data_IF_896907223074
#
_entry.id   IF_896907223074
#
_cell.length_a   1.000
_cell.length_b   1.000
_cell.length_c   1.000
_cell.angle_alpha   90.00
_cell.angle_beta   90.00
_cell.angle_gamma   90.00
#
_symmetry.space_group_name_H-M   'P 1'
#
loop_
_entity.id
_entity.type
_entity.pdbx_description
1 polymer ?
#
# COMPACT_ATOMS: atom_id res chain seq x y z
N UNK A 1 51.99 -47.30 -11.24
CA UNK A 1 51.65 -45.86 -11.42
C UNK A 1 50.83 -45.87 -12.40
N UNK A 2 49.40 -45.62 -11.67
CA UNK A 2 47.90 -45.70 -12.21
C UNK A 2 47.89 -43.96 -12.26
N UNK A 3 48.14 -43.68 -13.64
CA UNK A 3 47.31 -41.63 -13.74
C UNK A 3 45.69 -41.81 -14.04
N UNK A 4 44.90 -41.74 -13.59
CA UNK A 4 43.73 -41.42 -13.34
C UNK A 4 43.24 -40.19 -14.37
N UNK A 5 42.97 -41.06 -15.49
CA UNK A 5 42.61 -39.46 -16.12
C UNK A 5 41.22 -38.66 -15.75
N UNK A 6 41.37 -37.86 -15.36
CA UNK A 6 39.98 -36.82 -15.22
C UNK A 6 39.05 -37.17 -16.85
N UNK A 7 37.79 -37.10 -16.83
CA UNK A 7 37.00 -36.81 -18.23
C UNK A 7 37.16 -35.12 -17.81
N UNK A 8 38.25 -34.66 -19.41
CA UNK A 8 37.72 -33.46 -19.79
C UNK A 8 36.27 -33.13 -20.27
N UNK A 9 35.42 -32.90 -19.36
CA UNK A 9 34.07 -31.69 -19.89
C UNK A 9 34.41 -30.96 -20.76
N UNK A 10 33.92 -30.95 -22.19
CA UNK A 10 33.79 -30.41 -23.45
C UNK A 10 33.31 -29.15 -22.91
N UNK A 11 34.02 -27.68 -23.63
CA UNK A 11 33.29 -26.37 -23.31
C UNK A 11 31.64 -26.92 -23.87
N UNK A 12 31.38 -27.22 -24.65
CA UNK A 12 30.36 -27.79 -25.63
C UNK A 12 28.80 -28.30 -24.41
N UNK A 13 29.68 -29.05 -23.54
CA UNK A 13 28.73 -30.21 -22.52
C UNK A 13 28.00 -28.83 -21.64
N UNK A 14 29.42 -28.03 -21.20
CA UNK A 14 28.68 -26.78 -20.11
C UNK A 14 27.71 -26.16 -21.22
N UNK A 15 28.04 -25.61 -22.04
CA UNK A 15 27.09 -24.94 -22.67
C UNK A 15 25.60 -25.45 -22.18
N UNK A 16 25.39 -27.13 -23.37
CA UNK A 16 24.45 -27.07 -23.27
C UNK A 16 23.86 -27.21 -21.66
N UNK A 17 24.52 -28.00 -20.70
CA UNK A 17 24.15 -27.89 -19.16
C UNK A 17 23.60 -26.47 -18.69
N UNK A 18 24.39 -25.26 -19.14
CA UNK A 18 23.83 -24.05 -18.95
C UNK A 18 22.10 -23.79 -19.29
N UNK A 19 22.25 -23.95 -20.40
CA UNK A 19 21.01 -24.04 -21.65
C UNK A 19 20.00 -24.76 -21.00
N UNK A 20 19.80 -25.60 -20.49
CA UNK A 20 19.01 -26.75 -20.23
C UNK A 20 18.78 -26.11 -18.59
N UNK A 21 19.71 -25.92 -17.92
CA UNK A 21 19.04 -25.26 -16.04
C UNK A 21 18.13 -23.65 -16.42
N UNK A 22 19.17 -22.93 -17.84
CA UNK A 22 17.96 -21.61 -17.76
C UNK A 22 16.67 -21.76 -18.31
N UNK A 23 16.53 -22.86 -18.86
CA UNK A 23 15.06 -23.64 -19.28
C UNK A 23 14.40 -24.08 -17.74
N UNK A 24 14.94 -25.14 -17.36
CA UNK A 24 14.26 -25.61 -16.46
C UNK A 24 13.83 -23.73 -15.07
N UNK A 25 14.70 -23.23 -15.03
CA UNK A 25 14.27 -21.74 -14.10
C UNK A 25 13.14 -21.21 -14.90
N UNK A 26 13.04 -20.76 -16.56
CA UNK A 26 12.35 -20.56 -16.57
C UNK A 26 11.05 -21.41 -16.98
N UNK A 27 10.69 -22.18 -16.36
CA UNK A 27 9.85 -23.31 -16.50
C UNK A 27 9.22 -22.74 -14.63
N UNK A 28 10.25 -23.04 -13.95
CA UNK A 28 9.43 -23.01 -12.68
C UNK A 28 8.87 -22.07 -12.22
N UNK A 29 9.91 -20.19 -13.13
CA UNK A 29 9.22 -19.10 -12.59
C UNK A 29 8.53 -19.19 -13.19
N UNK A 30 7.91 -19.75 -14.32
CA UNK A 30 6.48 -18.95 -15.03
C UNK A 30 5.25 -20.42 -14.31
N UNK A 31 5.55 -21.22 -13.58
CA UNK A 31 4.74 -21.94 -12.75
C UNK A 31 4.33 -21.18 -11.32
N UNK A 32 5.35 -20.80 -10.27
CA UNK A 32 5.20 -19.93 -9.36
C UNK A 32 4.67 -18.65 -9.48
N UNK A 33 4.37 -17.76 -11.22
CA UNK A 33 3.73 -16.74 -11.08
C UNK A 33 1.99 -17.40 -11.89
N UNK A 34 1.91 -18.32 -12.15
CA UNK A 34 1.00 -19.18 -12.31
C UNK A 34 -0.14 -19.41 -11.43
N UNK A 35 0.90 -20.02 -10.33
CA UNK A 35 0.58 -20.30 -9.02
C UNK A 35 0.20 -19.48 -8.65
N UNK A 36 0.87 -18.58 -8.14
CA UNK A 36 0.25 -17.21 -7.35
C UNK A 36 -0.82 -16.33 -7.61
N UNK A 37 -0.79 -16.37 -9.25
CA UNK A 37 -1.87 -15.86 -9.99
C UNK A 37 -3.15 -16.45 -9.45
N UNK A 38 -3.14 -18.11 -9.27
CA UNK A 38 -4.29 -18.81 -8.67
C UNK A 38 -4.57 -18.42 -7.32
N UNK A 39 -4.25 -18.66 -6.70
CA UNK A 39 -3.92 -18.16 -5.31
C UNK A 39 -4.57 -16.91 -5.08
N UNK A 40 -4.06 -15.60 -5.66
CA UNK A 40 -4.37 -14.20 -5.67
C UNK A 40 -6.00 -14.51 -6.03
N UNK A 41 -6.77 -14.91 -7.38
CA UNK A 41 -7.53 -14.82 -7.68
C UNK A 41 -8.59 -15.80 -7.01
N UNK A 42 -8.06 -16.63 -6.46
CA UNK A 42 -8.99 -17.84 -5.11
C UNK A 42 -9.30 -16.72 -4.00
N UNK A 43 -8.20 -15.80 -3.75
CA UNK A 43 -8.71 -15.21 -2.26
C UNK A 43 -9.13 -13.71 -2.53
N UNK A 44 -9.36 -13.43 -4.09
CA UNK A 44 -10.19 -12.17 -4.07
C UNK A 44 -11.04 -12.53 -4.15
N UNK A 45 -11.72 -13.84 -4.85
CA UNK A 45 -13.04 -14.39 -4.71
C UNK A 45 -13.53 -14.69 -3.65
N UNK A 46 -12.82 -15.41 -2.65
CA UNK A 46 -13.42 -15.65 -1.12
C UNK A 46 -13.44 -14.57 -0.36
N UNK A 47 -12.80 -13.38 -0.43
CA UNK A 47 -13.03 -12.30 0.37
C UNK A 47 -14.14 -11.34 -0.49
N UNK A 48 -14.46 -11.37 -1.59
CA UNK A 48 -15.66 -10.24 -2.92
C UNK A 48 -16.68 -11.18 -2.03
N UNK A 49 -16.94 -12.67 -2.29
CA UNK A 49 -18.13 -13.56 -1.10
C UNK A 49 -18.71 -13.12 0.14
N UNK A 50 -17.23 -12.73 0.73
CA UNK A 50 -17.86 -12.62 2.00
C UNK A 50 -17.99 -11.04 1.97
N UNK A 51 -17.45 -10.31 1.65
CA UNK A 51 -17.98 -8.89 1.57
C UNK A 51 -19.57 -8.44 1.06
N UNK A 52 -19.63 -8.83 -0.38
CA UNK A 52 -20.74 -8.75 -0.21
C UNK A 52 -21.88 -9.34 0.68
N UNK A 53 -21.64 -10.53 0.91
CA UNK A 53 -22.95 -10.70 2.04
C UNK A 53 -23.18 -9.98 3.18
N UNK A 54 -21.46 -9.09 3.46
CA UNK A 54 -22.07 -8.58 4.42
C UNK A 54 -22.62 -6.77 4.24
N UNK A 55 -22.29 -6.54 3.32
CA UNK A 55 -23.04 -5.45 2.63
C UNK A 55 -24.62 -5.95 2.36
N UNK A 56 -25.14 -6.77 2.00
CA UNK A 56 -26.45 -6.92 1.72
C UNK A 56 -27.25 -7.57 3.33
N UNK A 57 -26.57 -7.60 4.11
CA UNK A 57 -26.89 -7.68 5.55
C UNK A 57 -27.09 -6.41 5.83
N UNK A 58 -26.13 -5.31 6.10
CA UNK A 58 -26.03 -3.99 6.11
C UNK A 58 -27.15 -3.56 5.74
N UNK A 59 -27.64 -3.48 3.94
CA UNK A 59 -28.60 -3.27 3.63
C UNK A 59 -30.13 -3.91 4.53
N UNK A 60 -29.90 -4.80 4.58
CA UNK A 60 -31.41 -5.51 5.10
C UNK A 60 -31.32 -5.16 6.48
N UNK A 61 -30.09 -4.56 7.69
CA UNK A 61 -30.42 -4.21 8.53
C UNK A 61 -31.30 -2.92 8.34
N UNK A 62 -30.46 -1.69 7.67
CA UNK A 62 -31.16 -0.24 7.35
C UNK A 62 -32.42 -0.71 7.32
N UNK A 63 -32.85 -1.28 5.64
CA UNK A 63 -34.17 -1.57 5.55
C UNK A 63 -35.21 -1.71 6.76
N UNK A 64 -34.86 -2.82 7.84
CA UNK A 64 -35.23 -2.95 9.18
C UNK A 64 -35.70 -1.80 9.97
N UNK A 65 -34.28 -1.20 10.54
CA UNK A 65 -34.23 0.72 10.71
C UNK A 65 -35.16 0.96 10.54
N UNK A 66 -35.49 1.12 8.79
CA UNK A 66 -36.33 2.46 8.22
C UNK A 66 -37.47 2.14 8.65
N UNK A 67 -38.34 0.90 8.98
CA UNK A 67 -39.30 0.30 9.35
C UNK A 67 -39.82 0.41 10.92
N UNK A 68 -38.46 0.38 11.41
CA UNK A 68 -38.75 0.23 12.94
C UNK A 68 -38.83 2.14 13.31
N UNK A 69 -38.16 3.03 12.30
CA UNK A 69 -38.58 4.49 12.72
C UNK A 69 -39.44 4.79 12.17
N UNK A 70 -40.33 3.94 11.24
CA UNK A 70 -41.90 4.58 10.84
C UNK A 70 -42.89 4.02 11.87
N UNK A 71 -42.30 2.84 12.06
CA UNK A 71 -43.13 2.73 13.33
C UNK A 71 -43.33 3.02 14.53
N UNK A 72 -42.05 3.90 15.33
CA UNK A 72 -41.84 4.54 16.26
C UNK A 72 -40.95 3.64 17.27
N UNK A 73 -40.68 2.79 16.95
CA UNK A 73 -40.09 1.65 17.36
C UNK A 73 -38.46 2.09 18.34
N UNK A 74 -38.75 1.69 19.60
CA UNK A 74 -37.27 1.87 20.69
C UNK A 74 -36.48 0.94 19.76
N UNK A 75 -36.23 0.19 19.24
CA UNK A 75 -35.37 -0.43 18.76
C UNK A 75 -34.17 0.04 17.47
N UNK A 76 -35.34 1.41 16.73
CA UNK A 76 -35.16 1.83 15.47
C UNK A 76 -33.51 2.36 15.41
N UNK A 77 -32.67 3.45 16.56
CA UNK A 77 -31.86 3.51 16.83
C UNK A 77 -30.56 2.58 16.85
N UNK A 78 -30.83 1.15 17.91
CA UNK A 78 -30.24 0.36 17.68
C UNK A 78 -29.90 -0.39 16.33
N UNK A 79 -30.86 -0.55 15.13
CA UNK A 79 -30.83 -1.12 13.71
C UNK A 79 -29.79 -0.40 12.90
N UNK A 80 -30.10 0.95 12.88
CA UNK A 80 -29.34 2.01 12.78
C UNK A 80 -27.73 1.88 12.47
N UNK A 81 -27.17 1.71 14.04
CA UNK A 81 -25.90 1.43 14.36
C UNK A 81 -25.47 0.28 14.02
N UNK A 82 -26.17 -1.11 14.48
CA UNK A 82 -25.94 -2.27 13.87
C UNK A 82 -25.78 -2.21 12.34
N UNK A 83 -26.05 -1.56 11.04
CA UNK A 83 -25.97 -1.27 10.01
C UNK A 83 -24.77 -1.02 9.28
N UNK A 84 -25.06 0.44 10.36
CA UNK A 84 -23.48 0.99 10.30
C UNK A 84 -22.07 0.29 10.66
N UNK A 85 -22.50 -0.19 11.39
CA UNK A 85 -21.31 -1.23 11.85
C UNK A 85 -20.56 -2.04 11.29
N UNK A 86 -22.05 -2.72 10.55
CA UNK A 86 -21.76 -4.25 9.70
C UNK A 86 -20.88 -3.12 8.00
N UNK A 87 -21.92 -1.85 7.82
CA UNK A 87 -20.98 -1.29 6.38
C UNK A 87 -20.02 -0.93 6.69
N UNK A 88 -19.35 -0.55 8.20
CA UNK A 88 -17.86 0.29 8.09
C UNK A 88 -16.73 -1.17 7.87
N UNK A 89 -17.60 -2.66 8.93
CA UNK A 89 -16.81 -3.77 8.31
C UNK A 89 -16.20 -4.26 7.22
N UNK A 90 -17.29 -4.21 6.28
CA UNK A 90 -17.53 -4.32 5.18
C UNK A 90 -16.43 -3.65 4.15
N UNK A 91 -16.33 -2.42 4.24
CA UNK A 91 -15.46 -1.49 3.76
C UNK A 91 -14.09 -1.82 3.93
N UNK A 92 -13.89 -1.94 5.65
CA UNK A 92 -12.81 -2.26 5.82
C UNK A 92 -11.96 -3.42 4.97
N UNK A 93 -12.93 -4.80 5.19
CA UNK A 93 -12.35 -5.68 4.00
C UNK A 93 -12.15 -5.41 2.69
N UNK A 94 -13.21 -4.60 1.97
CA UNK A 94 -13.04 -4.03 0.92
C UNK A 94 -11.57 -2.88 0.29
N UNK A 95 -11.67 -2.41 2.13
CA UNK A 95 -9.68 -2.12 1.78
C UNK A 95 -8.49 -2.73 1.62
N UNK A 96 -8.40 -3.74 2.37
CA UNK A 96 -8.05 -4.81 2.66
C UNK A 96 -7.93 -5.23 1.56
N UNK A 97 -8.70 -5.73 0.92
CA UNK A 97 -8.35 -6.31 -0.14
C UNK A 97 -8.20 -5.54 -1.35
N UNK A 98 -8.13 -4.07 -1.74
CA UNK A 98 -7.84 -3.28 -2.57
C UNK A 98 -6.56 -3.06 -2.14
N UNK A 99 -5.41 -3.44 -0.97
CA UNK A 99 -4.55 -3.20 -0.65
C UNK A 99 -3.99 -4.45 -1.09
N UNK A 100 -4.01 -5.74 -1.80
CA UNK A 100 -3.84 -6.52 -3.07
C UNK A 100 -3.77 -6.11 -4.31
N UNK A 101 -4.72 -5.32 -4.76
CA UNK A 101 -5.09 -5.17 -6.13
C UNK A 101 -4.36 -4.00 -6.46
N UNK A 102 -3.31 -3.33 -7.12
CA UNK A 102 -2.73 -2.35 -7.42
C UNK A 102 -3.61 -1.86 -8.40
N UNK A 103 -3.87 -0.60 -8.87
CA UNK A 103 -4.48 0.22 -9.89
C UNK A 103 -3.49 -0.55 -11.38
N UNK A 104 -4.22 -0.73 -12.31
CA UNK A 104 -3.44 -0.96 -13.36
C UNK A 104 -2.64 0.39 -14.24
N UNK A 105 -3.08 1.84 -13.81
CA UNK A 105 -2.54 2.93 -14.27
C UNK A 105 -1.04 3.41 -13.03
N UNK A 106 -1.62 2.55 -11.80
CA UNK A 106 0.00 2.31 -11.33
C UNK A 106 0.94 1.84 -11.71
N UNK A 107 0.54 0.26 -12.28
CA UNK A 107 1.58 -0.61 -12.63
C UNK A 107 2.58 -0.23 -13.85
N UNK A 108 1.03 0.24 -14.84
CA UNK A 108 1.59 1.04 -15.64
C UNK A 108 2.25 2.09 -15.85
N UNK A 109 1.86 3.30 -15.45
CA UNK A 109 2.64 4.75 -15.21
C UNK A 109 3.20 4.97 -14.22
N UNK A 110 3.18 3.99 -12.97
CA UNK A 110 3.98 4.59 -11.78
C UNK A 110 3.19 5.37 -10.69
N UNK A 111 4.17 6.00 -10.24
CA UNK A 111 3.38 6.42 -8.57
C UNK A 111 2.67 7.81 -9.32
N UNK A 112 3.13 8.68 -10.22
CA UNK A 112 2.89 10.10 -10.54
C UNK A 112 1.47 9.41 -11.55
N UNK A 113 1.22 8.69 -12.31
CA UNK A 113 -0.02 8.50 -13.13
C UNK A 113 -1.33 7.84 -11.80
N UNK A 114 -0.77 6.95 -11.29
CA UNK A 114 -1.29 6.62 -10.35
C UNK A 114 -2.14 7.70 -9.20
N UNK A 115 -1.18 8.98 -8.95
CA UNK A 115 -1.55 9.73 -8.03
C UNK A 115 -2.51 11.16 -9.18
N UNK A 116 -2.05 11.14 -10.08
CA UNK A 116 -2.82 12.24 -10.85
C UNK A 116 -4.73 10.61 -11.08
N UNK A 117 -4.29 9.93 -11.37
CA UNK A 117 -5.67 9.17 -11.25
C UNK A 117 -6.70 9.19 -10.15
N UNK A 118 -6.01 9.02 -8.55
CA UNK A 118 -6.84 9.37 -7.50
C UNK A 118 -7.63 11.07 -7.48
N UNK A 119 -6.76 12.05 -7.91
CA UNK A 119 -6.85 13.40 -8.18
C UNK A 119 -7.93 13.96 -8.86
N UNK A 120 -8.07 13.21 -10.51
CA UNK A 120 -9.26 13.40 -11.13
C UNK A 120 -10.56 13.04 -10.70
N UNK A 121 -10.62 12.46 -9.37
CA UNK A 121 -11.66 11.59 -8.79
C UNK A 121 -12.25 12.70 -7.69
N UNK A 122 -11.57 13.50 -6.96
CA UNK A 122 -11.70 14.39 -6.54
C UNK A 122 -13.15 15.83 -6.62
N UNK A 123 -13.65 16.34 -6.29
CA UNK A 123 -14.49 17.59 -6.16
C UNK A 123 -13.60 18.84 -5.26
N UNK A 124 -12.27 18.44 -4.99
CA UNK A 124 -10.75 19.48 -4.25
C UNK A 124 -9.80 19.68 -5.23
N UNK A 125 -9.52 21.27 -5.40
CA UNK A 125 -8.59 21.38 -5.91
C UNK A 125 -6.89 20.47 -5.64
N UNK A 126 -6.32 19.75 -6.25
CA UNK A 126 -5.01 19.28 -5.67
C UNK A 126 -4.00 19.52 -6.72
N UNK A 127 -3.01 20.06 -6.43
CA UNK A 127 -1.94 20.58 -6.84
C UNK A 127 -0.56 19.08 -6.80
N UNK A 128 -0.07 18.42 -7.60
CA UNK A 128 -0.04 17.39 -8.05
C UNK A 128 1.54 17.47 -8.87
N UNK A 129 2.94 17.39 -7.89
CA UNK A 129 4.18 17.45 -7.52
C UNK A 129 4.70 16.34 -7.86
N UNK A 130 4.92 15.05 -8.54
CA UNK A 130 5.22 13.89 -8.45
C UNK A 130 5.90 13.51 -9.60
N UNK A 131 6.90 13.40 -9.38
CA UNK A 131 8.20 12.99 -10.64
C UNK A 131 8.06 11.47 -11.18
N UNK A 132 8.27 11.17 -12.33
CA UNK A 132 8.20 10.51 -13.40
C UNK A 132 9.27 9.33 -12.89
N UNK A 133 9.72 9.30 -12.07
CA UNK A 133 10.86 8.12 -11.65
C UNK A 133 9.89 7.00 -11.22
N UNK A 134 10.22 5.73 -11.40
CA UNK A 134 10.05 4.22 -11.24
C UNK A 134 10.92 3.85 -10.05
N UNK A 135 10.26 3.42 -9.18
CA UNK A 135 10.68 2.46 -7.98
C UNK A 135 9.90 1.20 -7.67
N UNK A 136 10.50 0.33 -6.54
CA UNK A 136 10.15 -1.09 -7.04
C UNK A 136 8.61 -1.04 -6.07
N UNK A 137 7.75 -1.91 -6.84
CA UNK A 137 6.26 -1.89 -6.67
C UNK A 137 5.92 -1.78 -5.73
N UNK A 138 6.66 -2.50 -4.13
CA UNK A 138 6.11 -2.37 -2.82
C UNK A 138 5.65 -0.61 -2.76
N UNK A 139 7.27 -0.12 -3.17
CA UNK A 139 7.28 1.45 -2.57
C UNK A 139 6.12 2.15 -3.24
N UNK A 140 5.96 1.86 -5.02
CA UNK A 140 4.75 3.02 -5.33
C UNK A 140 4.02 2.49 -4.47
N UNK A 141 2.78 1.72 -4.63
CA UNK A 141 2.19 0.95 -3.92
C UNK A 141 1.62 1.60 -2.56
N UNK A 142 2.86 1.49 -2.11
CA UNK A 142 2.60 2.08 -0.71
C UNK A 142 2.29 3.50 -0.50
N UNK A 143 3.14 4.07 -1.51
CA UNK A 143 2.90 5.76 -1.61
C UNK A 143 1.78 6.11 -2.22
N UNK A 144 1.20 5.34 -2.79
CA UNK A 144 0.12 5.52 -3.80
C UNK A 144 -1.35 5.25 -2.60
N UNK A 145 -1.13 4.31 -1.70
CA UNK A 145 -2.05 3.88 -0.86
C UNK A 145 -2.46 4.60 0.44
N UNK A 146 -0.90 5.88 0.91
CA UNK A 146 -0.60 6.86 1.75
C UNK A 146 -1.53 8.10 0.67
N UNK A 147 -0.85 8.11 -0.08
CA UNK A 147 -1.47 9.25 -0.89
C UNK A 147 -2.90 9.36 -0.72
N UNK A 148 -3.75 8.06 -1.80
CA UNK A 148 -5.17 7.85 -1.69
C UNK A 148 -5.71 7.93 -0.13
N UNK A 149 -5.23 7.50 0.87
CA UNK A 149 -6.20 7.63 2.18
C UNK A 149 -6.14 9.04 2.75
N UNK A 150 -4.75 9.89 2.28
CA UNK A 150 -4.61 10.79 2.95
C UNK A 150 -5.64 12.00 2.26
N UNK A 151 -5.63 12.02 0.66
CA UNK A 151 -6.71 12.87 0.36
C UNK A 151 -7.81 12.27 0.41
N UNK A 152 -8.11 11.47 1.05
CA UNK A 152 -9.29 10.91 1.08
C UNK A 152 -9.90 11.46 2.64
N UNK A 153 -8.79 11.18 3.50
CA UNK A 153 -9.21 12.06 5.07
C UNK A 153 -9.34 13.31 4.48
N UNK A 154 -8.64 14.33 4.18
CA UNK A 154 -9.15 15.65 3.62
C UNK A 154 -10.03 16.08 3.41
N UNK A 155 -10.67 15.10 1.84
CA UNK A 155 -11.57 15.26 1.53
C UNK A 155 -12.96 15.41 2.42
N UNK A 156 -13.29 14.13 3.55
CA UNK A 156 -14.07 13.76 4.46
C UNK A 156 -13.99 14.81 6.22
N UNK A 157 -12.90 15.10 6.32
CA UNK A 157 -12.53 15.95 7.71
C UNK A 157 -11.99 17.54 7.68
N UNK A 158 -11.14 17.13 6.46
CA UNK A 158 -10.67 18.54 6.81
C UNK A 158 -10.85 20.13 6.25
N UNK A 159 -11.95 19.90 5.63
CA UNK A 159 -12.68 21.05 5.23
C UNK A 159 -12.44 22.36 4.17
N UNK A 160 -11.14 21.48 3.91
CA UNK A 160 -10.06 22.15 3.29
C UNK A 160 -10.77 22.62 1.45
N UNK A 161 -10.37 23.93 0.59
CA UNK A 161 -10.09 24.39 0.20
C UNK A 161 -9.50 23.89 -0.95
N UNK A 162 -8.14 23.33 -0.78
CA UNK A 162 -7.53 22.69 -1.96
C UNK A 162 -5.96 21.85 -0.88
N UNK A 163 -5.87 21.34 -1.63
CA UNK A 163 -4.61 20.15 -0.97
C UNK A 163 -3.23 20.06 -1.91
N UNK A 164 -2.10 20.24 -1.97
CA UNK A 164 -0.69 19.45 -2.61
C UNK A 164 -0.42 18.36 -2.04
N UNK A 165 0.10 17.74 -2.79
CA UNK A 165 1.07 16.44 -2.72
C UNK A 165 2.36 16.83 -3.91
N UNK A 166 3.56 16.24 -3.08
CA UNK A 166 4.45 16.27 -3.52
C UNK A 166 5.17 14.83 -3.36
N UNK A 167 5.89 14.19 -3.89
CA UNK A 167 6.80 13.05 -3.80
C UNK A 167 8.21 13.30 -4.69
N UNK A 168 9.50 13.32 -4.11
CA UNK A 168 10.62 13.20 -4.80
C UNK A 168 11.39 12.13 -4.09
N UNK A 169 12.67 11.43 -4.59
CA UNK A 169 13.29 10.65 -4.70
C UNK A 169 14.65 12.08 -3.06
N UNK A 170 15.29 11.78 -2.17
CA UNK A 170 15.93 12.42 -1.08
C UNK A 170 17.03 11.00 -1.12
N UNK A 171 17.95 11.38 -1.40
CA UNK A 171 18.91 10.23 -1.44
C UNK A 171 18.77 8.84 -1.46
N UNK A 172 18.36 8.37 -0.46
CA UNK A 172 18.04 7.10 -0.44
C UNK A 172 16.93 6.41 -0.65
N UNK A 173 15.83 7.49 -0.30
CA UNK A 173 14.52 7.36 0.46
C UNK A 173 13.52 8.12 -1.00
N UNK A 174 12.20 7.93 -0.72
CA UNK A 174 11.21 8.50 -1.47
C UNK A 174 10.75 9.32 -0.39
N UNK A 175 10.59 10.24 -0.28
CA UNK A 175 9.18 11.16 0.48
C UNK A 175 8.32 11.69 -0.23
N UNK A 176 7.14 11.20 0.44
CA UNK A 176 5.95 11.86 0.22
C UNK A 176 5.29 12.41 1.23
N UNK A 177 4.83 13.74 0.28
CA UNK A 177 4.03 14.80 1.60
C UNK A 177 3.08 14.93 1.06
N UNK A 178 1.49 15.18 1.76
CA UNK A 178 0.15 15.51 1.58
C UNK A 178 0.16 16.67 2.61
N UNK A 179 -0.65 17.76 2.19
CA UNK A 179 -0.47 19.03 3.01
C UNK A 179 -2.41 19.71 2.21
N UNK A 180 -2.88 20.10 3.49
CA UNK A 180 -3.85 20.92 2.71
C UNK A 180 -3.61 21.65 3.73
N UNK A 181 -4.99 22.64 3.62
CA UNK A 181 -5.64 24.25 4.20
C UNK A 181 -6.54 24.18 5.21
N UNK A 182 -7.01 22.86 5.27
CA UNK A 182 -8.19 22.62 6.47
C UNK A 182 -8.21 22.95 7.89
N UNK A 183 -9.17 23.15 8.70
CA UNK A 183 -9.02 22.83 9.56
C UNK A 183 -7.87 22.61 11.20
N UNK A 184 -7.73 21.51 10.52
CA UNK A 184 -6.91 20.42 11.13
C UNK A 184 -6.89 20.36 12.86
N UNK A 185 -6.33 19.93 13.27
CA UNK A 185 -6.84 18.76 14.64
C UNK A 185 -6.73 17.51 14.25
N UNK A 186 -6.04 16.77 13.18
CA UNK A 186 -6.23 15.68 13.23
C UNK A 186 -6.40 14.44 13.96
N UNK A 187 -6.64 13.87 14.63
CA UNK A 187 -6.55 12.57 15.34
C UNK A 187 -5.31 11.16 14.77
N UNK A 188 -4.48 11.70 15.88
CA UNK A 188 -3.33 10.70 14.72
C UNK A 188 -3.56 9.73 15.69
N UNK A 189 -4.25 8.66 16.57
CA UNK A 189 -4.38 8.03 16.78
C UNK A 189 -5.57 7.03 16.19
N UNK A 190 -6.54 7.69 15.07
CA UNK A 190 -7.19 7.09 14.35
C UNK A 190 -6.68 5.92 13.46
N UNK A 191 -7.81 4.93 13.06
CA UNK A 191 -7.50 3.88 12.32
C UNK A 191 -6.84 3.81 11.12
N UNK A 192 -7.17 5.17 10.73
CA UNK A 192 -6.87 5.49 9.27
C UNK A 192 -5.04 5.84 9.54
N UNK A 193 -4.91 6.69 10.39
CA UNK A 193 -3.71 7.00 10.22
C UNK A 193 -2.40 6.21 10.82
N UNK A 194 -2.83 5.38 11.63
CA UNK A 194 -2.48 4.44 12.49
C UNK A 194 -1.89 3.28 11.06
N UNK A 195 -2.99 2.59 10.10
CA UNK A 195 -2.65 1.89 9.04
C UNK A 195 -1.86 2.64 7.79
N UNK A 196 -2.32 3.53 8.25
CA UNK A 196 -0.75 4.33 7.02
C UNK A 196 0.55 4.34 7.97
N UNK A 197 0.74 4.65 8.79
CA UNK A 197 2.03 4.44 10.23
C UNK A 197 2.56 3.36 9.79
N UNK A 198 1.74 2.03 10.02
CA UNK A 198 2.58 0.15 9.74
C UNK A 198 2.53 0.05 8.67
N UNK A 199 2.01 0.94 7.63
CA UNK A 199 2.48 0.33 6.18
C UNK A 199 4.12 0.84 6.27
N UNK A 200 4.42 2.49 6.70
CA UNK A 200 5.39 2.40 6.51
C UNK A 200 6.25 2.32 7.21
N UNK A 201 5.85 1.27 8.37
CA UNK A 201 7.21 0.72 9.42
C UNK A 201 7.58 -0.47 8.55
N UNK A 202 6.33 -1.03 7.80
CA UNK A 202 6.59 -2.39 6.84
C UNK A 202 8.01 -2.68 6.16
N UNK A 203 7.89 -1.04 5.47
CA UNK A 203 9.01 -0.91 4.69
C UNK A 203 10.58 -0.25 5.37
N UNK A 204 10.52 -0.44 6.57
CA UNK A 204 11.25 0.37 7.71
C UNK A 204 11.48 1.86 7.12
N UNK A 205 10.35 2.20 6.68
CA UNK A 205 10.17 3.56 6.47
C UNK A 205 9.64 4.31 8.16
N UNK A 206 8.78 5.62 7.98
CA UNK A 206 8.28 6.34 8.71
C UNK A 206 6.85 7.43 8.23
N UNK A 207 5.98 7.45 8.83
CA UNK A 207 5.19 8.46 9.16
C UNK A 207 5.06 9.14 10.30
N UNK A 208 4.59 10.69 9.40
CA UNK A 208 4.56 11.90 10.66
C UNK A 208 3.23 12.97 10.18
N UNK A 209 2.55 13.20 11.20
CA UNK A 209 1.20 13.51 10.96
C UNK A 209 1.68 15.04 11.67
N UNK A 210 1.21 16.30 11.14
CA UNK A 210 1.57 17.55 12.01
C UNK A 210 0.04 18.16 11.38
N UNK A 211 -0.72 18.46 12.41
CA UNK A 211 -2.36 18.66 12.01
C UNK A 211 -2.57 19.97 13.53
N UNK A 212 -1.83 21.16 13.88
CA UNK A 212 -1.88 21.75 14.71
C UNK A 212 -3.36 22.44 14.20
N UNK A 213 -4.79 22.77 15.16
CA UNK A 213 -6.25 23.06 14.74
C UNK A 213 -6.12 24.80 14.15
N UNK A 214 -6.71 24.51 13.28
CA UNK A 214 -6.95 25.78 12.06
C UNK A 214 -5.85 26.18 11.33
N UNK A 215 -4.62 25.14 11.34
CA UNK A 215 -3.50 25.43 10.31
C UNK A 215 -3.49 24.28 9.04
N UNK A 216 -4.40 23.16 8.78
CA UNK A 216 -4.66 22.76 7.88
C UNK A 216 -3.71 20.97 8.69
N UNK A 217 -3.41 20.13 7.97
CA UNK A 217 -2.84 19.08 7.75
C UNK A 217 -1.62 18.59 6.71
N UNK A 218 0.05 17.94 7.35
CA UNK A 218 0.39 17.82 6.57
C UNK A 218 0.50 16.19 7.18
N UNK A 219 0.85 15.64 6.15
CA UNK A 219 1.01 13.80 6.44
C UNK A 219 2.56 13.87 5.37
N UNK A 220 3.23 13.34 5.80
CA UNK A 220 4.88 13.11 5.29
C UNK A 220 5.18 11.72 5.90
N UNK A 221 5.50 10.71 4.51
CA UNK A 221 6.01 9.50 4.71
C UNK A 221 7.59 9.58 4.10
N UNK A 222 8.08 8.97 4.62
CA UNK A 222 9.52 8.64 4.17
C UNK A 222 9.56 6.61 4.04
N UNK A 223 10.27 6.59 3.09
CA UNK A 223 9.85 5.30 2.40
C UNK A 223 11.43 4.98 1.87
N UNK A 224 11.87 3.73 2.56
CA UNK A 224 13.50 3.65 1.96
C UNK A 224 13.07 2.79 0.44
N UNK A 225 14.05 2.84 -0.52
CA UNK A 225 13.92 2.29 -1.64
C UNK A 225 14.66 1.14 -1.92
N UNK A 226 15.85 1.56 -1.09
CA UNK A 226 17.36 0.92 -0.86
C UNK A 226 17.15 0.54 0.50
N UNK A 227 17.82 -1.36 0.69
CA UNK A 227 17.78 -1.39 1.64
C UNK A 227 19.21 -0.92 2.45
N UNK A 228 18.85 -0.81 3.78
CA UNK A 228 20.28 -0.19 4.36
C UNK A 228 21.54 -0.75 4.32
N UNK A 229 22.66 -0.52 3.34
CA UNK A 229 23.71 -1.33 3.46
C UNK A 229 24.01 -1.23 5.21
N UNK A 230 24.90 -2.12 5.37
CA UNK A 230 25.77 -2.86 6.43
C UNK A 230 26.71 -1.65 6.93
N UNK A 231 25.87 -1.12 7.90
CA UNK A 231 25.91 0.15 8.60
C UNK A 231 27.59 0.29 9.18
N UNK A 232 29.14 1.44 8.72
CA UNK A 232 30.16 0.99 8.95
C UNK A 232 30.50 -0.07 10.41
N UNK A 233 31.34 -0.83 9.79
CA UNK A 233 31.69 -1.69 10.78
C UNK A 233 32.49 -0.81 11.22
N UNK A 234 32.45 -0.72 12.64
CA UNK A 234 33.08 0.08 13.65
C UNK A 234 34.75 -0.67 13.45
N UNK A 235 35.48 0.15 13.20
CA UNK A 235 36.95 -0.59 13.25
C UNK A 235 37.36 -0.38 14.67
N UNK A 236 37.61 -1.53 14.75
CA UNK A 236 38.03 -1.85 16.31
C UNK A 236 39.87 -1.68 15.74
N UNK A 237 39.88 -0.68 16.61
CA UNK A 237 41.71 -0.01 16.19
C UNK A 237 42.73 -1.38 17.12
N UNK A 238 43.20 -2.13 15.69
CA UNK A 238 44.62 -2.57 16.74
C UNK A 238 45.75 -2.03 16.75
N UNK A 239 45.71 -0.98 17.73
CA UNK A 239 46.46 -0.75 17.97
C UNK A 239 47.56 -1.81 18.53
N UNK A 240 48.30 -2.25 18.20
CA UNK A 240 49.57 -3.17 18.16
C UNK A 240 50.31 -2.77 19.46
N UNK A 241 50.88 -2.80 20.45
CA UNK A 241 51.86 -2.70 21.10
C UNK A 241 53.30 -3.41 20.51
N UNK A 242 54.20 -2.24 20.88
CA UNK A 242 55.92 -2.47 20.57
C UNK A 242 56.27 -1.55 21.28
#
# INVERSE_FOLDING_TARGET
MLIESYPTVTADSRNAEVERLADEQAVLRRRLVTDADAVRRQVVRDLHDGTQQRLVQAIITLKLAVRALRANDANAERLVCDALEQAQNANLELRELAHGILPQVLIRGGLRAGVEAVVDRLDLPVQVHVRSERFATEIEASAYFIVAEALTNVVKHANASRAEVTAAAEGDTLVVRIRDDGIGGADVESDGLMGLRDRSTALGGRLTVKSPPGEGTVVTAVLPFRAPGPGPAARRGSESRA
#
